data_IF_944078649749
#
_entry.id   IF_944078649749
#
_cell.length_a   1.000
_cell.length_b   1.000
_cell.length_c   1.000
_cell.angle_alpha   90.00
_cell.angle_beta   90.00
_cell.angle_gamma   90.00
#
_symmetry.space_group_name_H-M   'P 1'
#
loop_
_entity.id
_entity.type
_entity.pdbx_description
1 polymer ?
#
# COMPACT_ATOMS: atom_id res chain seq x y z
N UNK A 1 -10.48 6.07 17.06
CA UNK A 1 -9.28 6.25 16.19
C UNK A 1 -9.20 5.23 15.42
N UNK A 2 -8.78 4.63 14.12
CA UNK A 2 -8.60 3.40 13.49
C UNK A 2 -6.92 3.32 13.25
N UNK A 3 -6.23 4.48 12.98
CA UNK A 3 -5.17 4.42 12.88
C UNK A 3 -3.99 5.65 13.10
N UNK A 4 -2.70 5.59 12.98
CA UNK A 4 -1.85 7.16 13.11
C UNK A 4 -0.96 6.96 11.65
N UNK A 5 -0.46 8.17 11.72
CA UNK A 5 0.41 8.52 10.05
C UNK A 5 1.98 8.22 11.00
N UNK A 6 2.60 7.21 10.72
CA UNK A 6 3.94 6.67 11.29
C UNK A 6 5.22 7.48 10.37
N UNK A 7 4.62 7.78 9.41
CA UNK A 7 5.61 8.75 8.52
C UNK A 7 5.05 9.51 7.41
N UNK A 8 5.35 10.33 7.35
CA UNK A 8 4.49 11.33 5.73
C UNK A 8 5.82 11.94 5.18
N UNK A 9 5.65 12.08 4.04
CA UNK A 9 6.52 12.85 2.99
C UNK A 9 5.87 13.53 2.07
N UNK A 10 5.49 14.91 2.11
CA UNK A 10 4.64 15.80 1.07
C UNK A 10 3.10 15.72 1.48
N UNK A 11 2.55 16.96 0.84
CA UNK A 11 1.26 16.97 1.92
C UNK A 11 0.21 16.48 1.87
N UNK A 12 -0.58 15.71 2.89
CA UNK A 12 -1.69 14.81 2.95
C UNK A 12 -2.80 15.43 3.78
N UNK A 13 -3.78 15.11 3.03
CA UNK A 13 -5.52 15.35 3.58
C UNK A 13 -6.22 14.70 4.47
N UNK A 14 -7.23 14.57 5.27
CA UNK A 14 -8.42 14.02 5.10
C UNK A 14 -9.27 14.68 5.26
N UNK A 15 -10.41 13.92 4.46
CA UNK A 15 -11.95 14.45 4.42
C UNK A 15 -12.54 13.86 5.06
N UNK A 16 -13.21 14.04 6.47
CA UNK A 16 -14.25 13.54 7.54
C UNK A 16 -15.30 13.15 6.95
N UNK A 17 -16.06 12.64 7.47
CA UNK A 17 -17.56 11.89 6.73
C UNK A 17 -18.31 13.43 7.20
N UNK A 18 -18.56 14.14 7.64
CA UNK A 18 -19.00 15.60 8.41
C UNK A 18 -18.71 16.46 6.90
N UNK A 19 -17.57 15.91 5.75
CA UNK A 19 -16.91 16.61 4.81
C UNK A 19 -16.01 17.42 4.97
N UNK A 20 -15.86 18.10 6.57
CA UNK A 20 -14.97 18.91 6.80
C UNK A 20 -13.00 18.46 5.82
N UNK A 21 -12.59 18.96 5.78
CA UNK A 21 -10.77 18.70 5.05
C UNK A 21 -9.84 19.24 6.48
N UNK A 22 -9.00 17.99 6.52
CA UNK A 22 -8.13 18.48 7.99
C UNK A 22 -6.45 18.19 6.77
N UNK A 23 -5.96 18.94 6.91
CA UNK A 23 -4.30 18.83 6.99
C UNK A 23 -3.81 17.61 7.90
N UNK A 24 -3.44 17.00 7.21
CA UNK A 24 -2.51 15.39 8.23
C UNK A 24 -1.03 15.59 8.02
N UNK A 25 -0.59 15.60 9.40
CA UNK A 25 1.15 15.44 9.61
C UNK A 25 1.50 14.40 10.12
N UNK A 26 2.71 14.29 10.61
CA UNK A 26 3.23 13.14 11.55
C UNK A 26 2.88 13.23 12.43
N UNK A 27 2.33 11.63 13.21
CA UNK A 27 1.74 11.39 14.77
C UNK A 27 0.24 11.86 14.54
N UNK A 28 -0.45 12.63 13.14
CA UNK A 28 -1.54 12.98 13.14
C UNK A 28 -2.57 11.21 13.27
N UNK A 29 -3.90 11.36 13.92
CA UNK A 29 -5.23 10.35 13.79
C UNK A 29 -5.92 10.45 12.85
N UNK A 30 -5.87 9.36 12.39
CA UNK A 30 -6.77 8.40 11.11
C UNK A 30 -8.00 7.75 12.18
N UNK A 31 -9.09 7.96 11.47
CA UNK A 31 -10.61 8.00 11.87
C UNK A 31 -10.89 6.64 10.96
N UNK A 32 -12.33 5.75 11.77
CA UNK A 32 -12.83 5.41 10.47
C UNK A 32 -14.18 6.35 10.02
N UNK A 33 -14.54 6.51 8.67
CA UNK A 33 -15.05 6.91 7.71
C UNK A 33 -14.07 8.32 7.07
N UNK A 34 -12.71 8.71 7.11
CA UNK A 34 -12.15 9.28 6.80
C UNK A 34 -11.42 8.66 5.67
N UNK A 35 -11.48 9.98 4.65
CA UNK A 35 -11.17 9.71 3.08
C UNK A 35 -9.63 10.47 3.08
N UNK A 36 -8.28 9.94 2.99
CA UNK A 36 -7.38 10.20 2.60
C UNK A 36 -6.86 10.53 1.54
N UNK A 37 -6.35 11.36 1.30
CA UNK A 37 -5.88 12.34 0.07
C UNK A 37 -4.32 12.85 -0.25
N UNK A 38 -3.54 12.00 -0.64
CA UNK A 38 -2.05 12.15 -1.08
C UNK A 38 -1.85 13.10 -2.33
N UNK A 39 -1.46 13.80 -2.45
CA UNK A 39 -0.96 14.72 -3.49
C UNK A 39 -0.01 14.19 -4.46
N UNK A 40 0.77 15.01 -4.82
CA UNK A 40 1.65 15.06 -6.33
C UNK A 40 3.48 14.75 -5.18
N UNK A 41 3.70 13.81 -5.50
CA UNK A 41 4.94 13.71 -4.96
C UNK A 41 4.39 13.07 -3.32
N UNK A 42 3.67 12.60 -2.60
CA UNK A 42 3.39 12.56 -1.46
C UNK A 42 3.38 11.36 -1.31
N UNK A 43 4.21 10.47 -0.06
CA UNK A 43 4.43 9.57 0.53
C UNK A 43 3.70 9.65 1.97
N UNK A 44 2.68 8.16 2.16
CA UNK A 44 2.34 8.48 3.45
C UNK A 44 2.39 6.70 4.07
N UNK A 45 2.63 6.61 5.38
CA UNK A 45 2.85 5.36 6.09
C UNK A 45 1.35 5.45 7.23
N UNK A 46 0.82 4.88 6.92
CA UNK A 46 -0.56 4.87 8.12
C UNK A 46 -0.41 3.81 8.80
N UNK A 47 -0.20 3.60 10.08
CA UNK A 47 -0.25 2.02 11.25
C UNK A 47 -1.52 2.19 11.80
N UNK A 48 -2.49 1.32 11.69
CA UNK A 48 -3.63 0.79 12.57
C UNK A 48 -3.13 0.51 14.10
N UNK A 49 -4.17 0.26 14.28
CA UNK A 49 -4.37 -0.56 15.97
C UNK A 49 -3.76 -1.82 16.33
N UNK A 50 -4.46 -2.50 14.91
CA UNK A 50 -3.95 -4.30 14.36
C UNK A 50 -3.01 -4.11 14.19
N UNK A 51 -2.04 -3.38 14.40
CA UNK A 51 0.07 -3.44 13.27
C UNK A 51 -0.57 -3.87 12.15
N UNK A 52 -1.87 -3.74 11.37
CA UNK A 52 -1.03 -3.27 10.41
C UNK A 52 -0.51 -2.00 9.81
N UNK A 53 0.02 -2.01 8.65
CA UNK A 53 0.61 -0.98 8.09
C UNK A 53 0.30 -0.67 6.30
N UNK A 54 -0.53 0.34 6.43
CA UNK A 54 -0.52 0.71 4.69
C UNK A 54 0.31 1.91 3.95
N UNK A 55 0.93 2.28 3.24
CA UNK A 55 1.13 2.85 2.72
C UNK A 55 0.51 3.55 1.37
N UNK A 56 0.25 4.73 1.43
CA UNK A 56 -0.20 5.74 0.23
C UNK A 56 1.28 6.04 -0.78
N UNK A 57 0.66 5.65 -2.00
CA UNK A 57 2.12 6.37 -2.97
C UNK A 57 1.09 8.02 -3.61
N UNK A 58 2.15 8.54 -3.98
CA UNK A 58 1.53 9.72 -4.79
C UNK A 58 0.47 9.78 -5.58
N UNK A 59 -0.59 10.79 -5.26
CA UNK A 59 -1.64 10.91 -6.01
C UNK A 59 -2.77 9.83 -5.51
N UNK A 60 -3.10 9.16 -4.09
CA UNK A 60 -4.28 8.22 -3.94
C UNK A 60 -4.82 8.78 -3.02
N UNK A 61 -5.91 8.37 -3.50
CA UNK A 61 -7.42 8.98 -2.73
C UNK A 61 -7.43 7.04 -1.99
N UNK A 62 -7.61 7.18 -0.84
CA UNK A 62 -7.88 5.68 0.13
C UNK A 62 -9.21 6.16 0.94
N UNK A 63 -9.99 5.36 0.78
CA UNK A 63 -11.19 5.74 2.29
C UNK A 63 -10.89 4.70 3.19
N UNK A 64 -10.85 4.64 4.37
CA UNK A 64 -11.31 3.88 5.80
C UNK A 64 -12.78 3.72 5.33
N UNK A 65 -13.48 2.80 5.20
CA UNK A 65 -15.10 3.14 5.20
C UNK A 65 -15.39 2.64 6.54
N UNK A 66 -14.50 1.37 7.65
CA UNK A 66 -15.58 0.68 7.94
C UNK A 66 -14.18 -0.13 9.07
N UNK A 67 -13.86 0.62 9.95
CA UNK A 67 -12.64 -0.14 10.84
C UNK A 67 -12.77 -0.21 12.17
N UNK A 68 -12.82 -1.13 12.67
CA UNK A 68 -12.97 -1.96 14.19
C UNK A 68 -12.06 -2.89 14.32
N UNK A 69 -11.63 -3.29 15.58
CA UNK A 69 -10.41 -3.87 16.02
C UNK A 69 -10.55 -3.63 17.62
N UNK A 70 -11.00 -4.83 18.15
CA UNK A 70 -10.84 -4.99 19.65
C UNK A 70 -10.70 -6.49 20.19
N UNK A 71 -9.23 -6.77 20.61
CA UNK A 71 -8.78 -8.01 21.14
C UNK A 71 -9.57 -8.71 21.89
N UNK A 72 -10.63 -8.33 22.60
CA UNK A 72 -11.38 -9.45 23.26
C UNK A 72 -12.79 -9.70 22.44
N UNK A 73 -13.08 -8.93 21.20
CA UNK A 73 -14.40 -8.91 20.58
C UNK A 73 -13.98 -9.42 19.38
N UNK A 74 -13.23 -10.74 18.63
CA UNK A 74 -12.95 -10.92 17.58
C UNK A 74 -13.62 -10.72 16.13
N UNK A 75 -15.42 -11.37 16.67
CA UNK A 75 -16.13 -11.60 15.89
C UNK A 75 -16.73 -9.86 15.29
N UNK A 76 -16.67 -8.86 15.98
CA UNK A 76 -16.82 -7.21 15.93
C UNK A 76 -15.30 -7.11 15.32
N UNK A 77 -14.27 -7.61 15.13
CA UNK A 77 -13.49 -7.19 13.65
C UNK A 77 -13.70 -6.70 12.57
N UNK A 78 -13.45 -5.45 11.92
CA UNK A 78 -13.94 -5.04 10.45
C UNK A 78 -12.88 -4.17 9.85
N UNK A 79 -12.31 -4.42 9.03
CA UNK A 79 -10.99 -3.52 7.79
C UNK A 79 -11.64 -3.41 6.69
N UNK A 80 -13.00 -2.70 6.42
CA UNK A 80 -13.08 -2.36 5.16
C UNK A 80 -12.41 -1.18 4.32
N UNK A 81 -11.71 -1.22 3.68
CA UNK A 81 -10.79 -0.07 2.90
C UNK A 81 -11.50 -0.10 1.54
N UNK A 82 -11.20 0.98 1.34
CA UNK A 82 -11.92 1.43 -0.24
C UNK A 82 -10.16 2.28 -0.65
N UNK A 83 -9.56 1.80 -1.82
CA UNK A 83 -9.08 2.72 -2.85
C UNK A 83 -9.32 3.15 -3.91
N UNK A 84 -10.27 4.20 -3.94
CA UNK A 84 -10.38 5.07 -5.21
C UNK A 84 -9.30 5.47 -6.73
N UNK A 85 -8.78 5.75 -6.21
CA UNK A 85 -7.43 6.18 -7.10
C UNK A 85 -6.17 6.14 -6.52
N UNK A 86 -4.97 5.51 -7.62
CA UNK A 86 -3.61 5.41 -7.32
C UNK A 86 -3.13 4.51 -6.77
N UNK A 87 -1.83 4.34 -5.93
CA UNK A 87 -1.47 3.24 -5.51
C UNK A 87 -1.10 3.37 -3.73
N UNK A 88 -1.29 1.72 -3.54
CA UNK A 88 -0.88 1.24 -1.82
C UNK A 88 -0.10 0.47 -1.76
N UNK A 89 0.67 0.30 -0.63
CA UNK A 89 1.57 -0.95 -0.23
C UNK A 89 0.14 -1.38 1.03
N UNK A 90 0.15 -2.43 1.51
CA UNK A 90 -0.66 -3.07 2.69
C UNK A 90 0.25 -4.23 3.28
N UNK A 91 0.43 -4.15 4.06
CA UNK A 91 0.77 -4.98 5.34
C UNK A 91 -0.05 -5.50 6.31
N UNK A 92 -0.57 -6.91 6.25
CA UNK A 92 -1.55 -7.20 6.73
C UNK A 92 -0.92 -7.51 8.59
N UNK A 93 -1.78 -6.82 9.75
CA UNK A 93 -1.72 -6.85 11.03
C UNK A 93 -1.88 -8.21 11.65
N UNK A 94 -2.18 -8.32 12.97
CA UNK A 94 -2.79 -9.07 13.56
C UNK A 94 -4.07 -9.82 13.16
N UNK A 95 -4.80 -8.98 12.94
CA UNK A 95 -6.35 -9.13 12.74
C UNK A 95 -6.18 -9.44 11.24
N UNK A 96 -5.60 -9.25 10.10
CA UNK A 96 -5.03 -9.93 9.00
C UNK A 96 -4.84 -11.60 9.09
N UNK A 97 -4.64 -11.84 10.25
CA UNK A 97 -3.59 -13.30 10.73
C UNK A 97 -4.64 -14.08 10.94
N UNK A 98 -5.62 -13.39 12.40
CA UNK A 98 -6.58 -14.01 13.07
C UNK A 98 -7.95 -14.24 12.31
N UNK A 99 -8.46 -13.30 11.90
CA UNK A 99 -9.88 -12.65 11.28
C UNK A 99 -9.90 -12.78 9.37
N UNK A 100 -9.12 -13.31 8.99
CA UNK A 100 -8.92 -12.73 7.42
C UNK A 100 -10.00 -12.68 6.76
N UNK A 101 -10.79 -13.01 6.88
CA UNK A 101 -12.51 -12.84 6.34
C UNK A 101 -12.48 -11.54 6.91
N UNK A 102 -12.76 -10.60 7.68
CA UNK A 102 -13.55 -9.39 8.04
C UNK A 102 -11.96 -8.44 7.33
N UNK A 103 -11.02 -8.55 6.80
CA UNK A 103 -10.59 -7.62 6.03
C UNK A 103 -11.31 -7.19 4.12
N UNK A 104 -11.33 -6.08 3.92
CA UNK A 104 -11.52 -6.01 2.55
C UNK A 104 -11.04 -4.76 2.06
N UNK A 105 -10.34 -5.19 1.03
CA UNK A 105 -10.04 -3.80 -0.32
C UNK A 105 -10.96 -3.46 -0.91
N UNK A 106 -11.72 -2.70 -1.38
CA UNK A 106 -12.57 -2.59 -2.56
C UNK A 106 -11.44 -1.50 -3.54
N UNK A 107 -11.80 -1.73 -4.78
CA UNK A 107 -11.08 -0.92 -5.84
C UNK A 107 -12.48 -0.20 -6.95
N UNK A 108 -12.30 0.07 -7.91
CA UNK A 108 -13.85 0.69 -8.84
C UNK A 108 -13.66 -0.83 -9.39
N UNK A 109 -12.71 -1.56 -9.76
CA UNK A 109 -12.35 -2.75 -11.07
C UNK A 109 -12.54 -4.57 -9.90
N UNK A 110 -12.23 -4.22 -9.10
CA UNK A 110 -12.13 -5.72 -7.63
C UNK A 110 -12.50 -5.18 -6.12
N UNK A 111 -12.83 -6.37 -5.67
CA UNK A 111 -12.48 -6.42 -4.37
C UNK A 111 -11.43 -7.22 -4.11
N UNK A 112 -11.13 -6.82 -3.15
CA UNK A 112 -9.59 -7.99 -2.76
C UNK A 112 -9.57 -8.50 -1.42
N UNK A 113 -9.77 -9.93 -0.83
CA UNK A 113 -9.88 -10.10 0.31
C UNK A 113 -7.94 -10.56 0.25
N UNK A 114 -8.06 -10.64 1.90
CA UNK A 114 -6.13 -11.52 2.38
C UNK A 114 -6.80 -12.46 2.90
N UNK A 115 -5.31 -13.07 2.73
CA UNK A 115 -4.97 -14.64 3.59
C UNK A 115 -3.89 -14.36 4.40
N UNK A 116 -3.58 -13.00 4.95
CA UNK A 116 -2.36 -12.76 5.66
C UNK A 116 -1.57 -12.77 4.64
N UNK A 117 -1.01 -11.37 4.52
CA UNK A 117 -0.32 -10.98 3.43
C UNK A 117 0.61 -9.89 3.15
N UNK A 118 1.94 -9.96 2.88
CA UNK A 118 1.87 -8.52 2.35
C UNK A 118 1.93 -7.73 1.04
N UNK A 119 0.98 -7.00 0.20
CA UNK A 119 0.71 -6.53 -1.15
C UNK A 119 0.58 -5.33 -1.33
N UNK A 120 0.78 -5.15 -2.76
CA UNK A 120 1.22 -3.65 -3.18
C UNK A 120 -0.32 -3.48 -4.90
N UNK A 121 -0.81 -2.46 -4.60
CA UNK A 121 -2.08 -2.26 -5.37
C UNK A 121 -1.79 -1.45 -6.22
N UNK A 122 -2.41 -0.87 -7.94
CA UNK A 122 -2.28 0.45 -8.12
C UNK A 122 -3.67 0.36 -8.88
N UNK A 123 -4.99 1.14 -8.68
CA UNK A 123 -5.82 1.49 -9.67
C UNK A 123 -5.52 2.43 -10.60
N UNK A 124 -5.35 2.38 -11.44
CA UNK A 124 -5.16 3.41 -12.81
C UNK A 124 -5.93 3.85 -12.79
N UNK A 125 -7.13 5.10 -13.26
CA UNK A 125 -8.31 5.32 -13.44
C UNK A 125 -8.59 5.75 -15.08
N UNK A 126 -9.67 5.24 -16.02
CA UNK A 126 -9.91 5.47 -17.33
C UNK A 126 -9.52 6.65 -17.65
N UNK A 127 -9.43 7.78 -16.81
CA UNK A 127 -10.01 9.00 -17.03
C UNK A 127 -8.87 9.60 -16.68
N UNK A 128 -7.54 9.43 -16.85
CA UNK A 128 -6.42 10.09 -16.27
C UNK A 128 -5.73 9.31 -17.67
N UNK A 129 -5.65 10.17 -18.82
CA UNK A 129 -4.46 10.72 -19.45
C UNK A 129 -3.27 10.66 -18.73
N UNK A 130 -2.18 10.33 -18.39
CA UNK A 130 -1.03 10.92 -18.37
C UNK A 130 -0.69 12.48 -18.35
N UNK A 131 -1.77 13.48 -17.87
CA UNK A 131 -1.15 15.09 -17.78
C UNK A 131 0.33 15.62 -17.26
N UNK A 132 0.82 15.66 -18.49
CA UNK A 132 2.01 15.91 -17.98
C UNK A 132 3.62 14.49 -18.03
N UNK A 133 3.23 14.20 -18.01
CA UNK A 133 4.34 12.76 -18.88
C UNK A 133 5.54 13.80 -19.41
N UNK A 134 6.42 13.58 -18.60
CA UNK A 134 7.91 14.47 -19.43
C UNK A 134 8.03 13.36 -20.52
N UNK A 135 9.25 13.88 -21.54
CA UNK A 135 9.39 13.13 -22.19
C UNK A 135 10.50 11.93 -21.57
N UNK A 136 10.79 10.84 -21.27
CA UNK A 136 11.14 10.02 -20.69
C UNK A 136 10.29 8.73 -19.65
N UNK A 137 9.61 9.49 -19.90
CA UNK A 137 8.13 8.97 -18.56
C UNK A 137 8.07 7.12 -19.34
N UNK A 138 8.32 6.31 -18.13
CA UNK A 138 7.57 5.15 -19.02
C UNK A 138 6.29 4.90 -18.79
N UNK A 139 5.65 4.38 -20.19
CA UNK A 139 4.54 4.09 -20.73
C UNK A 139 3.48 4.34 -19.37
N UNK A 140 2.60 4.69 -19.41
CA UNK A 140 1.46 5.27 -18.80
C UNK A 140 1.06 3.42 -18.33
N UNK A 141 0.92 2.80 -17.34
CA UNK A 141 0.17 1.52 -16.82
C UNK A 141 -1.04 1.95 -17.42
N UNK A 142 -1.31 0.92 -17.99
CA UNK A 142 -3.25 0.37 -18.59
C UNK A 142 -4.18 0.90 -17.75
N UNK A 143 -5.34 1.27 -18.22
CA UNK A 143 -6.34 1.56 -17.05
C UNK A 143 -6.58 0.33 -16.31
N UNK A 144 -7.12 0.05 -15.09
CA UNK A 144 -7.71 -0.79 -14.46
C UNK A 144 -6.56 -1.33 -13.34
N UNK A 145 -7.15 -2.19 -12.39
CA UNK A 145 -5.89 -2.82 -10.86
C UNK A 145 -5.29 -3.37 -11.89
N UNK A 146 -3.62 -2.73 -11.32
CA UNK A 146 -2.31 -3.72 -11.00
C UNK A 146 -2.32 -4.15 -9.73
N UNK A 147 -1.79 -5.54 -9.47
CA UNK A 147 -1.11 -5.98 -8.12
C UNK A 147 -0.06 -6.26 -7.98
N UNK A 148 0.64 -6.56 -6.90
CA UNK A 148 1.73 -7.83 -6.69
C UNK A 148 1.58 -7.89 -5.51
N UNK A 149 1.82 -9.54 -5.36
CA UNK A 149 2.06 -10.33 -3.93
C UNK A 149 3.24 -10.67 -3.44
N UNK A 150 3.96 -9.56 -1.98
CA UNK A 150 5.02 -9.92 -1.64
C UNK A 150 4.98 -11.05 -1.02
N UNK A 151 4.30 -11.63 -0.11
CA UNK A 151 4.03 -12.26 1.07
C UNK A 151 2.68 -13.02 1.19
N UNK A 152 2.57 -14.18 1.37
CA UNK A 152 1.03 -15.06 1.65
C UNK A 152 0.33 -15.00 -0.17
N UNK A 153 -0.88 -15.03 0.16
CA UNK A 153 -1.78 -15.28 -0.69
C UNK A 153 -2.70 -14.21 -0.18
N UNK A 154 -3.87 -13.42 -1.51
CA UNK A 154 -4.87 -12.44 -2.02
C UNK A 154 -5.94 -13.35 -2.26
N UNK A 155 -7.34 -13.14 -2.81
CA UNK A 155 -8.57 -13.44 -3.71
C UNK A 155 -8.81 -12.07 -4.05
N UNK A 156 -8.63 -11.99 -5.45
CA UNK A 156 -9.17 -10.61 -6.15
C UNK A 156 -10.63 -11.09 -6.52
N UNK A 157 -11.88 -10.23 -6.16
CA UNK A 157 -13.08 -10.64 -7.02
C UNK A 157 -14.03 -9.17 -7.85
N UNK A 158 -13.82 -9.86 -9.03
CA UNK A 158 -14.78 -9.15 -10.17
C UNK A 158 -16.42 -9.43 -10.58
N UNK A 159 -16.86 -8.94 -11.20
CA UNK A 159 -18.20 -9.64 -11.48
C UNK A 159 -17.87 -10.68 -12.44
N UNK A 160 -16.70 -10.02 -13.17
CA UNK A 160 -16.16 -11.45 -14.75
C UNK A 160 -15.75 -12.47 -13.80
N UNK A 161 -15.20 -13.13 -12.12
CA UNK A 161 -15.64 -13.70 -11.40
C UNK A 161 -13.89 -13.55 -10.62
N UNK A 162 -13.53 -14.79 -9.54
CA UNK A 162 -12.77 -14.59 -8.39
C UNK A 162 -11.49 -15.09 -9.18
N UNK A 163 -10.09 -15.12 -8.39
CA UNK A 163 -8.63 -15.17 -8.76
C UNK A 163 -7.92 -14.98 -7.45
N UNK A 164 -7.06 -16.23 -7.15
CA UNK A 164 -5.90 -16.01 -5.91
C UNK A 164 -4.85 -15.65 -6.54
N UNK A 165 -3.79 -15.14 -5.65
CA UNK A 165 -2.59 -14.86 -5.79
C UNK A 165 -1.96 -14.95 -5.07
N UNK A 166 -0.85 -16.09 -5.18
CA UNK A 166 0.22 -16.31 -4.20
C UNK A 166 1.21 -15.27 -4.27
N UNK A 167 2.48 -15.34 -3.20
CA UNK A 167 3.57 -14.63 -3.02
C UNK A 167 4.29 -14.87 -4.49
N UNK A 168 4.74 -13.75 -5.36
CA UNK A 168 5.90 -13.61 -6.48
C UNK A 168 4.79 -13.36 -7.62
N UNK A 169 3.68 -13.76 -7.79
CA UNK A 169 2.79 -13.37 -8.47
C UNK A 169 2.38 -11.96 -9.15
N UNK A 170 1.93 -11.25 -9.78
CA UNK A 170 1.37 -10.19 -10.08
C UNK A 170 -0.05 -10.37 -10.80
N UNK A 171 -0.74 -9.38 -10.77
CA UNK A 171 -2.26 -9.84 -11.35
C UNK A 171 -2.87 -8.15 -12.15
N UNK A 172 -3.69 -8.15 -13.01
CA UNK A 172 -4.40 -7.57 -13.73
C UNK A 172 -5.89 -7.66 -13.96
N UNK A 173 -6.31 -6.54 -13.49
CA UNK A 173 -7.88 -6.46 -13.22
C UNK A 173 -8.13 -5.45 -14.24
N UNK A 174 -8.88 -5.33 -15.84
CA UNK A 174 -9.07 -4.06 -16.81
C UNK A 174 -10.03 -3.61 -16.24
N UNK A 175 -11.05 -4.36 -15.78
CA UNK A 175 -12.88 -3.77 -15.25
C UNK A 175 -13.27 -4.38 -14.39
N UNK A 176 -14.50 -3.73 -13.66
CA UNK A 176 -15.30 -4.35 -12.82
C UNK A 176 -16.07 -5.97 -13.19
N UNK A 177 -16.50 -5.95 -14.54
CA UNK A 177 -16.63 -6.62 -15.21
C UNK A 177 -15.94 -7.94 -16.41
N UNK A 178 -14.34 -7.87 -15.97
CA UNK A 178 -13.84 -8.88 -16.45
C UNK A 178 -13.30 -9.42 -15.50
N UNK A 179 -12.57 -10.42 -15.54
CA UNK A 179 -11.89 -11.66 -15.01
C UNK A 179 -10.94 -11.36 -14.41
N UNK A 180 -10.40 -11.61 -12.84
CA UNK A 180 -8.90 -11.02 -12.89
C UNK A 180 -7.91 -12.20 -13.57
N UNK A 181 -6.53 -11.46 -13.95
CA UNK A 181 -5.48 -12.14 -14.76
C UNK A 181 -4.06 -12.36 -14.12
N UNK A 182 -3.87 -13.54 -13.56
CA UNK A 182 -2.36 -13.28 -13.94
C UNK A 182 -1.36 -13.13 -14.77
N UNK A 183 -0.55 -12.11 -14.75
CA UNK A 183 0.43 -11.73 -15.59
C UNK A 183 1.97 -12.08 -15.24
N UNK A 184 2.67 -12.55 -16.23
CA UNK A 184 4.35 -13.33 -16.04
C UNK A 184 5.26 -12.11 -15.58
N UNK A 185 4.96 -10.64 -15.73
CA UNK A 185 6.15 -9.64 -15.31
C UNK A 185 5.52 -8.85 -14.40
N UNK A 186 6.65 -8.15 -14.05
CA UNK A 186 5.96 -7.26 -12.75
C UNK A 186 5.69 -5.89 -13.97
N UNK A 187 4.77 -5.47 -14.00
CA UNK A 187 4.13 -4.48 -14.56
C UNK A 187 4.42 -3.04 -14.58
N UNK A 188 5.95 -3.04 -13.48
CA UNK A 188 6.13 -1.97 -13.15
C UNK A 188 5.73 -1.01 -11.70
N UNK A 189 4.97 -2.04 -10.76
CA UNK A 189 5.21 -1.37 -9.62
C UNK A 189 6.33 -1.21 -9.19
N UNK A 190 6.81 -0.09 -8.96
CA UNK A 190 8.04 0.57 -7.95
C UNK A 190 7.29 1.20 -7.12
N UNK A 191 7.92 0.58 -5.76
CA UNK A 191 7.70 0.98 -4.48
C UNK A 191 8.81 1.64 -3.95
N UNK A 192 9.43 2.76 -4.71
CA UNK A 192 10.45 3.25 -4.81
C UNK A 192 10.34 4.51 -3.63
N UNK A 193 9.64 3.99 -2.15
CA UNK A 193 9.82 5.85 -1.49
C UNK A 193 11.19 6.31 -1.34
N UNK A 194 11.29 7.54 -1.34
CA UNK A 194 12.56 8.61 -0.70
C UNK A 194 13.20 7.93 0.26
N UNK A 195 14.51 7.75 0.54
CA UNK A 195 15.37 7.20 1.51
C UNK A 195 15.03 8.13 3.03
N UNK A 196 14.84 8.96 3.20
CA UNK A 196 14.16 10.21 4.38
C UNK A 196 12.83 9.14 4.77
N UNK A 197 11.79 8.85 3.92
CA UNK A 197 10.89 7.67 4.13
C UNK A 197 11.25 6.57 4.98
N UNK A 198 11.97 5.76 4.34
CA UNK A 198 12.73 4.19 4.63
C UNK A 198 13.51 4.61 6.08
N UNK A 199 13.98 5.24 6.57
CA UNK A 199 15.04 5.89 7.63
C UNK A 199 14.37 5.75 9.17
N UNK A 200 12.93 5.55 9.32
CA UNK A 200 12.46 5.47 10.29
C UNK A 200 12.77 3.73 10.96
N UNK A 201 12.75 3.29 9.83
CA UNK A 201 12.98 1.39 10.58
C UNK A 201 14.16 1.40 10.85
N UNK A 202 14.48 2.04 12.48
CA UNK A 202 15.82 1.68 13.21
C UNK A 202 14.96 0.75 14.40
N UNK A 203 15.33 -0.44 13.98
CA UNK A 203 15.55 -1.84 15.00
C UNK A 203 17.07 -2.75 14.08
N UNK A 204 18.00 -2.56 14.72
CA UNK A 204 18.74 -3.74 14.53
C UNK A 204 18.94 -4.49 13.44
N UNK A 205 20.41 -3.90 12.46
CA UNK A 205 21.17 -4.08 11.83
C UNK A 205 22.29 -4.26 11.95
N UNK A 206 23.14 -4.10 13.46
CA UNK A 206 24.15 -3.29 13.59
C UNK A 206 26.01 -3.75 12.72
N UNK A 207 26.59 -2.44 12.87
CA UNK A 207 28.27 -2.85 12.11
C UNK A 207 28.30 -3.62 12.86
N UNK A 208 29.18 -5.11 12.59
CA UNK A 208 30.26 -5.91 13.41
C UNK A 208 31.23 -5.53 12.58
N UNK A 209 32.76 -4.68 12.75
CA UNK A 209 33.84 -4.34 12.37
C UNK A 209 34.60 -5.34 13.03
N UNK A 210 35.78 -6.09 11.97
CA UNK A 210 36.52 -6.72 12.56
C UNK A 210 37.60 -6.54 11.57
N UNK A 211 38.72 -6.07 11.67
CA UNK A 211 39.97 -6.56 11.47
C UNK A 211 40.75 -6.32 10.01
N UNK A 212 41.31 -5.05 9.51
CA UNK A 212 41.88 -5.17 8.53
C UNK A 212 42.98 -5.92 8.95
N UNK A 213 43.61 -7.03 8.01
CA UNK A 213 45.38 -7.46 8.17
C UNK A 213 46.04 -8.20 6.77
N UNK A 214 47.20 -7.66 7.15
CA UNK A 214 48.18 -8.07 5.64
C UNK A 214 47.76 -6.97 4.37
N UNK A 215 48.80 -5.97 4.21
CA UNK A 215 50.30 -5.78 3.91
C UNK A 215 50.65 -6.83 2.80
N UNK A 216 51.91 -6.26 2.00
CA UNK A 216 52.38 -4.94 1.81
C UNK A 216 52.31 -5.45 0.30
N UNK A 217 53.18 -4.17 -0.55
CA UNK A 217 53.95 -3.10 -0.66
C UNK A 217 53.75 -1.76 -1.74
N UNK A 218 54.52 -0.74 -1.47
CA UNK A 218 54.91 -0.30 -2.39
C UNK A 218 56.02 0.80 -2.37
N UNK A 219 57.20 0.10 -3.42
CA UNK A 219 58.20 0.96 -3.16
C UNK A 219 58.29 2.17 -4.36
N UNK A 220 58.69 3.11 -3.56
CA UNK A 220 59.33 4.14 -4.60
C UNK A 220 60.84 4.23 -5.88
N UNK A 221 61.23 4.48 -6.21
CA UNK A 221 62.23 4.84 -7.24
C UNK A 221 62.33 5.98 -7.87
#
# INVERSE_FOLDING_TARGET
MAGVITRLSGPLMARKADGSVKVLALRSEVESGDTLVSEKNTYAQIRFVDNSEITLRPGTTFKVEDFSYDEGKPDADKASYQLVKGGLRSITGLMGKRNKEKFSLKTPTATIGIRGTTFIVQYVSPAEPARGSAPGTPPALPPGLHLSVSDGAIIVTSNGGALGFQAGQFGYVPSIDQPPVIVPQNPGLQFAPPPSFEAGNGLAGGPGGAGPENAVDCVVR
#
